data_IF_944785558723
#
_entry.id   IF_944785558723
#
_cell.length_a   1.000
_cell.length_b   1.000
_cell.length_c   1.000
_cell.angle_alpha   90.00
_cell.angle_beta   90.00
_cell.angle_gamma   90.00
#
_symmetry.space_group_name_H-M   'P 1'
#
loop_
_entity.id
_entity.type
_entity.pdbx_description
1 polymer ?
#
# COMPACT_ATOMS: atom_id res chain seq x y z
N UNK A 1 -10.72 -4.83 10.66
CA UNK A 1 -11.06 -4.22 10.19
C UNK A 1 -12.35 -4.12 10.74
N UNK A 2 -12.94 -3.07 11.44
CA UNK A 2 -14.50 -3.23 11.47
C UNK A 2 -15.32 -2.08 10.63
N UNK A 3 -17.09 -3.06 10.51
CA UNK A 3 -17.62 -2.34 9.44
C UNK A 3 -17.99 -1.34 10.28
N UNK A 4 -17.87 -0.59 11.12
CA UNK A 4 -18.46 0.80 11.61
C UNK A 4 -17.92 2.11 10.67
N UNK A 5 -16.81 1.64 10.16
CA UNK A 5 -16.84 3.42 9.16
C UNK A 5 -17.58 3.55 7.27
N UNK A 6 -18.40 2.39 7.24
CA UNK A 6 -19.21 2.54 6.24
C UNK A 6 -20.26 3.33 6.23
N UNK A 7 -20.42 3.70 7.36
CA UNK A 7 -21.59 4.88 7.13
C UNK A 7 -20.83 6.71 7.12
N UNK A 8 -20.29 7.18 5.58
CA UNK A 8 -20.29 8.15 5.49
C UNK A 8 -21.84 9.08 5.33
N UNK A 9 -21.76 9.99 6.22
CA UNK A 9 -22.99 10.38 6.25
C UNK A 9 -22.92 11.93 4.84
N UNK A 10 -23.44 11.76 4.29
CA UNK A 10 -23.17 13.06 2.74
C UNK A 10 -24.28 13.60 3.20
N UNK A 11 -24.00 14.68 3.59
CA UNK A 11 -24.97 16.26 4.19
C UNK A 11 -25.45 16.35 2.25
N UNK A 12 -26.68 16.32 2.50
CA UNK A 12 -27.52 16.37 1.37
C UNK A 12 -27.15 17.86 0.63
N UNK A 13 -26.38 17.28 -0.38
CA UNK A 13 -26.10 18.73 -1.14
C UNK A 13 -27.59 19.55 -2.29
N UNK A 14 -27.56 20.82 -1.88
CA UNK A 14 -28.85 21.51 -2.59
C UNK A 14 -28.61 20.84 -4.03
N UNK A 15 -29.37 19.98 -4.83
CA UNK A 15 -30.00 19.66 -5.85
C UNK A 15 -30.24 20.67 -6.75
N UNK A 16 -29.02 21.22 -7.36
CA UNK A 16 -29.75 22.44 -8.95
C UNK A 16 -31.22 21.22 -9.58
N UNK A 17 -32.91 22.18 -9.56
CA UNK A 17 -33.59 21.45 -9.95
C UNK A 17 -33.07 21.71 -11.94
N UNK A 18 -33.19 20.59 -12.43
CA UNK A 18 -32.40 19.97 -13.58
C UNK A 18 -33.66 20.28 -14.50
N UNK A 19 -33.76 21.35 -15.49
CA UNK A 19 -35.01 21.20 -16.47
C UNK A 19 -34.56 19.83 -17.76
N UNK A 20 -35.89 19.76 -18.02
CA UNK A 20 -35.93 18.06 -19.10
C UNK A 20 -34.94 18.71 -20.30
N UNK A 21 -34.79 20.16 -21.07
CA UNK A 21 -34.14 20.79 -22.19
C UNK A 21 -32.48 20.60 -21.54
N UNK A 22 -32.33 20.95 -20.23
CA UNK A 22 -30.84 20.53 -19.62
C UNK A 22 -30.10 19.52 -19.93
N UNK A 23 -31.19 18.19 -19.16
CA UNK A 23 -30.78 16.78 -19.33
C UNK A 23 -30.91 16.49 -20.66
N UNK A 24 -31.80 16.56 -21.70
CA UNK A 24 -31.37 16.32 -22.93
C UNK A 24 -29.94 16.37 -23.51
N UNK A 25 -29.84 17.77 -23.90
CA UNK A 25 -28.71 18.10 -23.64
C UNK A 25 -27.55 17.61 -23.11
N UNK A 26 -27.49 17.20 -22.00
CA UNK A 26 -26.59 16.79 -20.90
C UNK A 26 -26.56 15.08 -21.81
N UNK A 27 -27.45 14.25 -21.84
CA UNK A 27 -27.64 13.35 -21.74
C UNK A 27 -27.19 12.98 -23.45
N UNK A 28 -27.12 13.74 -24.43
CA UNK A 28 -26.47 14.22 -25.96
C UNK A 28 -25.09 14.43 -25.66
N UNK A 29 -24.36 14.94 -24.92
CA UNK A 29 -23.06 15.12 -24.93
C UNK A 29 -22.56 14.40 -24.08
N UNK A 30 -22.93 13.35 -23.17
CA UNK A 30 -22.89 11.98 -22.38
C UNK A 30 -22.55 11.06 -23.65
N UNK A 31 -23.67 11.20 -24.35
CA UNK A 31 -23.42 10.05 -25.46
C UNK A 31 -22.06 10.08 -26.31
N UNK A 32 -21.47 11.85 -26.68
CA UNK A 32 -20.32 12.18 -26.94
C UNK A 32 -19.61 11.68 -26.53
N UNK A 33 -19.35 11.97 -24.90
CA UNK A 33 -17.90 11.66 -24.20
C UNK A 33 -17.61 13.28 -23.28
N UNK A 34 -18.74 14.09 -23.48
CA UNK A 34 -18.54 15.23 -23.25
C UNK A 34 -19.81 15.87 -21.64
N UNK A 35 -20.11 14.80 -21.00
CA UNK A 35 -21.27 15.70 -20.38
C UNK A 35 -20.69 16.49 -18.99
N UNK A 36 -21.72 17.25 -18.64
CA UNK A 36 -21.23 18.37 -17.92
C UNK A 36 -21.73 18.53 -16.56
N UNK A 37 -22.54 17.66 -16.58
CA UNK A 37 -23.49 16.81 -15.04
C UNK A 37 -22.87 16.17 -14.58
N UNK A 38 -22.36 14.97 -15.76
CA UNK A 38 -20.72 14.06 -14.66
C UNK A 38 -19.64 14.63 -14.91
N UNK A 39 -19.41 15.78 -14.91
CA UNK A 39 -18.30 16.72 -14.06
C UNK A 39 -18.69 16.63 -12.95
N UNK A 40 -18.01 15.47 -12.48
CA UNK A 40 -18.23 15.15 -10.71
C UNK A 40 -17.45 16.80 -10.25
N UNK A 41 -17.08 17.46 -9.75
CA UNK A 41 -16.23 18.51 -9.26
C UNK A 41 -15.40 17.32 -7.92
N UNK A 42 -15.06 16.23 -8.29
CA UNK A 42 -13.78 15.89 -8.25
C UNK A 42 -13.02 16.42 -9.14
N UNK A 43 -12.04 17.21 -8.62
CA UNK A 43 -10.89 17.85 -9.37
C UNK A 43 -10.73 16.72 -9.67
N UNK A 44 -10.71 17.45 -11.19
CA UNK A 44 -9.58 16.20 -12.14
C UNK A 44 -8.54 16.14 -11.31
N UNK A 45 -8.26 14.80 -10.87
CA UNK A 45 -6.60 14.99 -10.57
C UNK A 45 -5.98 14.79 -11.47
N UNK A 46 -5.31 16.10 -11.79
CA UNK A 46 -4.21 16.41 -12.10
C UNK A 46 -3.10 15.26 -11.26
N UNK A 47 -3.10 13.78 -11.62
CA UNK A 47 -2.46 12.98 -11.00
C UNK A 47 -1.04 14.13 -10.64
N UNK A 48 -0.68 14.31 -9.32
CA UNK A 48 0.09 15.25 -8.86
C UNK A 48 1.55 14.65 -9.25
N UNK A 49 2.09 15.22 -10.08
CA UNK A 49 3.21 15.28 -11.06
C UNK A 49 4.10 15.29 -9.85
N UNK A 50 4.07 15.94 -8.43
CA UNK A 50 4.68 15.86 -7.36
C UNK A 50 4.86 15.23 -6.31
N UNK A 51 4.64 13.73 -6.74
CA UNK A 51 5.14 12.48 -6.24
C UNK A 51 6.57 12.30 -6.71
N UNK A 52 7.46 12.95 -6.00
CA UNK A 52 8.78 12.53 -6.29
C UNK A 52 8.96 11.00 -6.40
N UNK A 53 9.78 10.73 -7.49
CA UNK A 53 9.45 9.48 -8.27
C UNK A 53 10.14 8.60 -7.02
N UNK A 54 9.21 8.07 -6.59
CA UNK A 54 8.75 6.72 -4.92
C UNK A 54 10.04 5.73 -5.77
N UNK A 55 11.18 5.62 -5.80
CA UNK A 55 11.96 4.77 -6.13
C UNK A 55 11.66 3.20 -5.76
N UNK A 56 11.14 3.38 -4.61
CA UNK A 56 11.05 2.35 -3.87
C UNK A 56 9.43 1.64 -4.82
N UNK A 57 9.64 0.46 -4.87
CA UNK A 57 8.70 -0.78 -4.94
C UNK A 57 8.36 -1.69 -4.12
N UNK A 58 6.61 -1.53 -3.92
CA UNK A 58 6.10 -2.22 -2.70
C UNK A 58 6.27 -3.49 -3.00
N UNK A 59 6.86 -4.61 -2.19
CA UNK A 59 7.11 -6.05 -1.94
C UNK A 59 5.88 -6.51 -0.89
N UNK A 60 5.51 -7.87 -1.22
CA UNK A 60 4.89 -8.88 -0.18
C UNK A 60 5.41 -9.87 0.09
N UNK A 61 5.58 -10.38 1.08
CA UNK A 61 6.72 -11.59 1.61
C UNK A 61 5.77 -12.41 2.53
N UNK A 62 6.15 -13.62 2.46
CA UNK A 62 5.09 -14.59 3.33
C UNK A 62 6.07 -14.85 4.39
N UNK A 63 5.81 -14.40 5.81
CA UNK A 63 6.34 -14.79 7.14
C UNK A 63 5.41 -15.42 8.25
N UNK A 64 6.52 -16.62 8.93
CA UNK A 64 5.51 -17.10 9.55
C UNK A 64 5.48 -16.33 11.32
N UNK A 65 3.89 -16.35 11.99
CA UNK A 65 4.01 -15.64 13.14
C UNK A 65 4.89 -15.08 13.95
N UNK A 66 5.54 -16.15 14.68
CA UNK A 66 6.55 -15.92 15.14
C UNK A 66 7.83 -15.40 14.68
N UNK A 67 8.16 -15.16 13.19
CA UNK A 67 8.55 -13.95 12.25
C UNK A 67 8.31 -12.76 12.34
N UNK A 68 6.82 -12.33 12.58
CA UNK A 68 6.12 -11.12 12.36
C UNK A 68 5.99 -10.58 14.01
N UNK A 69 6.15 -11.14 14.98
CA UNK A 69 6.36 -10.65 15.90
C UNK A 69 7.43 -10.67 16.77
N UNK A 70 8.79 -10.80 16.04
CA UNK A 70 9.86 -10.64 15.76
C UNK A 70 10.27 -9.48 15.93
N UNK A 71 9.93 -9.03 14.13
CA UNK A 71 9.77 -7.81 13.92
C UNK A 71 8.88 -6.63 13.90
N UNK A 72 8.11 -6.84 14.71
CA UNK A 72 7.28 -5.85 15.43
C UNK A 72 8.15 -5.40 16.84
N UNK A 73 9.04 -6.44 17.22
CA UNK A 73 9.55 -6.06 18.56
C UNK A 73 10.57 -5.47 18.56
N UNK A 74 11.76 -5.78 17.41
CA UNK A 74 12.48 -4.85 16.82
C UNK A 74 12.09 -3.46 16.57
N UNK A 75 11.14 -3.20 15.50
CA UNK A 75 10.47 -2.41 15.45
C UNK A 75 9.90 -1.27 16.47
N UNK A 76 9.32 -1.83 17.17
CA UNK A 76 9.06 -1.03 18.65
C UNK A 76 10.71 -0.94 19.90
N UNK A 77 11.49 -1.57 19.79
CA UNK A 77 12.56 -1.43 20.35
C UNK A 77 13.53 -0.23 19.67
N UNK A 78 13.57 -0.07 18.39
CA UNK A 78 14.67 0.11 17.51
C UNK A 78 13.95 1.76 17.12
N UNK A 79 12.64 1.97 17.45
CA UNK A 79 11.82 3.08 16.72
C UNK A 79 11.98 3.36 14.82
N UNK A 80 12.47 2.33 14.75
CA UNK A 80 12.58 1.81 13.09
C UNK A 80 11.57 1.34 12.50
N UNK A 81 10.80 1.92 11.21
CA UNK A 81 9.75 1.17 10.38
C UNK A 81 9.75 0.22 9.85
N UNK A 82 9.36 -0.90 9.93
CA UNK A 82 9.84 -2.65 9.72
C UNK A 82 10.37 -2.63 8.27
N UNK A 83 9.81 -1.68 7.01
CA UNK A 83 10.61 -1.82 5.62
C UNK A 83 11.94 -1.08 6.01
N UNK A 84 11.97 -0.18 6.76
CA UNK A 84 13.72 0.31 7.03
C UNK A 84 14.44 -0.90 7.71
N UNK A 85 14.01 -1.36 8.46
CA UNK A 85 14.99 -2.09 9.04
C UNK A 85 15.60 -3.51 8.24
N UNK A 86 14.38 -4.08 7.02
CA UNK A 86 14.20 -4.77 6.45
C UNK A 86 15.25 -4.61 5.11
N UNK A 87 15.68 -3.20 4.65
CA UNK A 87 16.42 -2.72 4.37
C UNK A 87 17.73 -2.62 5.13
N UNK A 88 17.88 -2.58 6.13
CA UNK A 88 19.43 -2.66 6.50
C UNK A 88 19.74 -3.54 6.87
N UNK A 89 19.11 -4.73 6.86
CA UNK A 89 20.02 -5.92 7.13
C UNK A 89 19.63 -6.48 5.66
N UNK A 90 19.16 -6.11 4.78
CA UNK A 90 19.69 -6.76 3.15
C UNK A 90 20.87 -5.53 2.78
N UNK A 91 21.29 -4.33 3.24
CA UNK A 91 22.19 -3.72 2.67
C UNK A 91 23.36 -4.19 3.70
N UNK A 92 23.55 -4.48 4.99
CA UNK A 92 24.57 -5.19 5.59
C UNK A 92 25.10 -6.98 4.89
N UNK A 93 23.92 -7.07 4.24
CA UNK A 93 24.46 -8.74 3.72
C UNK A 93 25.25 -8.63 2.19
N UNK A 94 24.31 -7.66 1.61
CA UNK A 94 24.92 -6.87 0.52
C UNK A 94 26.08 -6.81 0.73
N UNK A 95 27.21 -6.34 1.63
CA UNK A 95 28.41 -6.21 1.91
C UNK A 95 29.14 -7.16 2.25
N UNK A 96 28.59 -8.55 2.20
CA UNK A 96 29.59 -9.45 2.38
C UNK A 96 29.74 -10.51 1.32
N UNK A 97 30.49 -11.04 1.41
CA UNK A 97 30.98 -11.86 -0.46
C UNK A 97 29.83 -13.52 0.28
N UNK A 98 29.37 -13.65 -1.00
CA UNK A 98 28.90 -14.63 -1.39
C UNK A 98 28.71 -16.08 -0.89
N UNK A 99 29.82 -16.49 -0.60
CA UNK A 99 30.35 -17.45 0.30
C UNK A 99 30.01 -17.45 1.85
N UNK A 100 30.03 -16.13 2.66
CA UNK A 100 29.43 -15.98 3.68
C UNK A 100 28.60 -16.05 3.57
N UNK A 101 27.77 -15.43 2.93
CA UNK A 101 25.89 -15.48 2.44
C UNK A 101 25.77 -17.12 2.68
N UNK A 102 26.06 -18.20 1.68
CA UNK A 102 25.82 -19.32 1.90
C UNK A 102 26.32 -20.34 3.03
N UNK A 103 27.47 -20.11 3.65
CA UNK A 103 27.87 -20.53 4.70
C UNK A 103 26.86 -20.16 6.10
N UNK A 104 26.30 -18.84 6.11
CA UNK A 104 25.41 -18.39 7.12
C UNK A 104 23.74 -19.42 7.17
N UNK A 105 23.12 -19.57 5.75
CA UNK A 105 22.17 -19.77 5.08
C UNK A 105 22.34 -20.80 5.86
N UNK A 106 23.46 -21.97 5.32
CA UNK A 106 23.88 -23.87 6.05
C UNK A 106 23.44 -23.39 7.39
N UNK A 107 24.10 -22.85 7.92
CA UNK A 107 24.28 -22.48 9.63
C UNK A 107 22.73 -22.68 10.17
N UNK A 108 21.76 -21.74 9.70
CA UNK A 108 20.27 -20.98 10.23
C UNK A 108 19.20 -22.37 9.60
N UNK A 109 19.62 -22.84 8.73
CA UNK A 109 18.79 -24.43 7.89
C UNK A 109 18.59 -25.12 9.29
N UNK A 110 20.38 -25.18 9.88
CA UNK A 110 20.60 -26.79 10.59
C UNK A 110 19.78 -26.03 12.03
N UNK A 111 19.84 -25.04 11.95
CA UNK A 111 19.37 -24.36 13.67
C UNK A 111 17.53 -24.89 13.71
N UNK A 112 17.04 -24.53 12.10
CA UNK A 112 15.77 -24.76 11.90
C UNK A 112 15.52 -26.35 12.30
N UNK A 113 15.89 -27.18 12.00
CA UNK A 113 15.96 -28.73 11.27
C UNK A 113 16.29 -29.22 13.28
N UNK A 114 16.71 -28.86 14.14
CA UNK A 114 17.42 -29.26 15.88
C UNK A 114 16.07 -28.86 16.59
N UNK A 115 15.24 -27.86 16.11
CA UNK A 115 14.29 -27.06 16.88
C UNK A 115 12.82 -28.14 16.85
N UNK A 116 13.19 -29.29 16.50
CA UNK A 116 11.91 -30.03 16.02
C UNK A 116 11.98 -31.65 16.49
N UNK A 117 13.01 -32.17 17.50
CA UNK A 117 13.65 -33.47 18.19
C UNK A 117 13.38 -32.76 19.47
N UNK A 118 12.49 -32.13 20.19
CA UNK A 118 12.29 -31.95 21.86
C UNK A 118 11.18 -31.64 22.03
#
# INVERSE_FOLDING_TARGET
MSLADLKKKVAGKNLKKLDVDEFIEDATAYAQGHSILTQPTLPAKKRKQNARARNFKNATFTLSHEHIEQLNHLAEHTGFAKSRILRLLIEQLADHNDEDIDALLTTLKKTSSNKTDN
#
